data_IF_855634202557
#
_entry.id   IF_855634202557
#
_cell.length_a   1.000
_cell.length_b   1.000
_cell.length_c   1.000
_cell.angle_alpha   90.00
_cell.angle_beta   90.00
_cell.angle_gamma   90.00
#
_symmetry.space_group_name_H-M   'P 1'
#
loop_
_entity.id
_entity.type
_entity.pdbx_description
1 polymer ?
#
# COMPACT_ATOMS: atom_id res chain seq x y z
N UNK A 1 -4.47 -20.25 9.08
CA UNK A 1 -3.26 -18.81 9.69
C UNK A 1 -4.02 -17.30 10.22
N UNK A 2 -3.74 -16.90 11.11
CA UNK A 2 -4.52 -15.31 11.76
C UNK A 2 -3.39 -14.83 10.76
N UNK A 3 -4.96 -14.34 10.05
CA UNK A 3 -4.96 -13.59 8.53
C UNK A 3 -4.28 -12.07 9.12
N UNK A 4 -4.24 -11.76 10.66
CA UNK A 4 -3.52 -10.69 11.07
C UNK A 4 -1.95 -10.96 10.81
N UNK A 5 -1.64 -11.41 11.06
CA UNK A 5 -0.17 -11.72 11.28
C UNK A 5 -0.02 -12.14 9.88
N UNK A 6 -0.44 -12.73 8.79
CA UNK A 6 0.62 -13.04 7.42
C UNK A 6 0.35 -11.50 6.79
N UNK A 7 -0.29 -10.67 7.51
CA UNK A 7 -0.53 -9.39 6.63
C UNK A 7 0.98 -8.70 6.61
N UNK A 8 1.57 -8.95 7.70
CA UNK A 8 2.90 -8.32 7.22
C UNK A 8 3.71 -9.50 7.50
N UNK A 9 5.30 -8.66 6.94
CA UNK A 9 6.52 -9.61 7.47
C UNK A 9 6.76 -10.38 8.25
N UNK A 10 7.19 -11.44 9.00
CA UNK A 10 7.30 -12.59 9.74
C UNK A 10 8.39 -12.02 10.74
N UNK A 11 9.15 -10.95 10.40
CA UNK A 11 9.82 -10.07 11.56
C UNK A 11 8.94 -8.87 11.93
N UNK A 12 7.87 -8.65 11.66
CA UNK A 12 6.94 -7.82 12.60
C UNK A 12 5.83 -8.44 13.48
N UNK A 13 6.15 -9.76 13.36
CA UNK A 13 4.91 -10.26 14.07
C UNK A 13 4.59 -10.43 15.93
N UNK A 14 5.64 -10.13 16.85
CA UNK A 14 4.92 -9.66 17.71
C UNK A 14 4.90 -7.96 17.68
N UNK A 15 5.15 -7.33 16.54
CA UNK A 15 4.66 -5.70 16.56
C UNK A 15 3.16 -6.12 15.98
N UNK A 16 2.96 -6.90 15.12
CA UNK A 16 1.39 -6.98 15.02
C UNK A 16 0.55 -7.63 15.84
N UNK A 17 1.09 -8.48 16.79
CA UNK A 17 -0.16 -8.80 18.21
C UNK A 17 -0.17 -7.92 19.30
N UNK A 18 1.21 -6.42 19.04
CA UNK A 18 0.64 -5.85 20.16
C UNK A 18 -0.18 -4.71 19.42
N UNK A 19 -0.17 -4.38 17.83
CA UNK A 19 -1.08 -3.46 17.15
C UNK A 19 -2.35 -3.80 17.37
N UNK A 20 -2.82 -5.67 17.04
CA UNK A 20 -4.08 -6.09 16.91
C UNK A 20 -4.50 -5.94 18.56
N UNK A 21 -3.72 -5.97 19.44
CA UNK A 21 -4.45 -6.17 20.73
C UNK A 21 -4.94 -4.46 20.98
N UNK A 22 -4.25 -3.36 20.32
CA UNK A 22 -4.51 -1.93 20.52
C UNK A 22 -6.00 -1.56 20.13
N UNK A 23 -6.77 -2.46 18.99
CA UNK A 23 -7.66 -2.10 17.98
C UNK A 23 -8.80 -2.16 18.99
N UNK A 24 -10.30 -1.77 18.66
CA UNK A 24 -11.44 -1.57 19.64
C UNK A 24 -12.03 -3.03 19.05
N UNK A 25 -12.15 -3.78 20.14
CA UNK A 25 -12.32 -5.55 20.21
C UNK A 25 -14.14 -5.83 18.91
N UNK A 26 -14.59 -4.91 19.37
CA UNK A 26 -15.74 -4.87 19.19
C UNK A 26 -15.95 -4.83 17.66
N UNK A 27 -15.80 -4.07 16.94
CA UNK A 27 -15.92 -3.46 15.52
C UNK A 27 -14.70 -3.86 14.61
N UNK A 28 -13.82 -4.43 14.92
CA UNK A 28 -12.71 -4.91 14.14
C UNK A 28 -13.15 -6.18 13.31
N UNK A 29 -12.96 -6.16 12.28
CA UNK A 29 -13.73 -7.09 10.93
C UNK A 29 -12.51 -6.78 9.59
N UNK A 30 -12.37 -7.97 9.00
CA UNK A 30 -11.21 -8.35 7.97
C UNK A 30 -12.28 -8.38 7.00
N UNK A 31 -12.39 -8.13 5.80
CA UNK A 31 -13.44 -8.16 4.54
C UNK A 31 -12.71 -9.79 4.23
N UNK A 32 -13.62 -10.55 3.26
CA UNK A 32 -13.16 -12.09 2.45
C UNK A 32 -11.95 -11.53 1.70
N UNK A 33 -11.30 -12.68 1.69
CA UNK A 33 -10.45 -12.73 0.83
C UNK A 33 -8.59 -11.86 0.97
N UNK A 34 -7.90 -11.54 0.70
CA UNK A 34 -6.68 -11.12 1.01
C UNK A 34 -5.88 -11.44 -0.58
N UNK A 35 -5.08 -10.10 -0.64
CA UNK A 35 -4.42 -9.78 -1.74
C UNK A 35 -2.91 -10.63 -1.20
N UNK A 36 -2.28 -11.47 -2.29
CA UNK A 36 -1.06 -12.15 -1.60
C UNK A 36 -0.21 -11.37 -2.51
N UNK A 37 1.06 -10.88 -1.63
CA UNK A 37 2.39 -10.01 -2.03
C UNK A 37 3.47 -11.03 -1.89
N UNK A 38 4.64 -11.37 -2.78
CA UNK A 38 5.42 -12.22 -2.52
C UNK A 38 6.47 -10.71 -2.61
N UNK A 39 7.35 -11.06 -1.06
CA UNK A 39 8.49 -10.39 -0.46
C UNK A 39 9.78 -11.24 -0.40
N UNK A 40 10.92 -11.09 -1.33
CA UNK A 40 12.34 -11.70 -1.00
C UNK A 40 11.99 -13.41 -0.85
N UNK A 41 12.09 -13.62 -0.04
CA UNK A 41 11.52 -15.23 0.06
C UNK A 41 10.91 -15.34 1.38
N UNK A 42 9.56 -14.26 1.30
CA UNK A 42 8.08 -14.74 2.36
C UNK A 42 7.08 -14.29 1.28
N UNK A 43 5.89 -14.02 1.98
CA UNK A 43 4.26 -13.91 1.24
C UNK A 43 3.57 -12.95 2.14
N UNK A 44 3.29 -12.31 2.28
CA UNK A 44 2.17 -11.71 2.76
C UNK A 44 1.03 -11.40 2.26
N UNK A 45 -0.09 -11.27 3.04
CA UNK A 45 -1.62 -11.29 2.88
C UNK A 45 -2.50 -10.00 3.52
N UNK A 46 -2.22 -9.20 2.44
CA UNK A 46 -2.46 -7.80 2.21
C UNK A 46 -4.22 -7.98 3.08
N UNK A 47 -5.34 -7.31 3.96
CA UNK A 47 -6.13 -7.57 3.76
C UNK A 47 -7.02 -6.54 2.70
N UNK A 48 -7.80 -6.89 2.19
CA UNK A 48 -8.76 -6.09 0.73
C UNK A 48 -9.29 -5.00 1.34
N UNK A 49 -10.53 -5.15 2.88
CA UNK A 49 -10.63 -3.73 3.02
C UNK A 49 -10.53 -4.59 4.76
N UNK A 50 -10.48 -3.35 5.58
CA UNK A 50 -10.39 -3.49 7.09
C UNK A 50 -11.78 -2.48 7.45
N UNK A 51 -12.63 -2.93 8.61
CA UNK A 51 -13.45 -2.36 9.09
C UNK A 51 -13.16 -2.21 10.58
N UNK A 52 -12.16 -1.15 10.55
CA UNK A 52 -11.71 -1.23 12.14
C UNK A 52 -11.70 0.36 12.48
N UNK A 53 -12.94 0.89 13.32
CA UNK A 53 -12.99 2.22 14.29
C UNK A 53 -11.06 2.94 14.29
N UNK A 54 -11.00 3.87 14.30
CA UNK A 54 -9.89 4.54 14.75
C UNK A 54 -9.58 4.39 16.01
N UNK A 55 -8.29 3.76 16.52
CA UNK A 55 -8.01 4.23 17.89
C UNK A 55 -7.32 5.69 17.86
N UNK A 56 -7.75 5.76 19.48
CA UNK A 56 -7.74 6.99 19.60
C UNK A 56 -6.27 7.33 19.90
N UNK A 57 -6.00 9.01 19.71
CA UNK A 57 -4.69 9.34 19.22
C UNK A 57 -3.63 8.88 20.49
N UNK A 58 -4.23 8.80 22.28
CA UNK A 58 -3.57 8.90 23.15
C UNK A 58 -3.15 7.37 23.01
N UNK A 59 -3.59 6.88 22.50
CA UNK A 59 -2.92 4.91 22.29
C UNK A 59 -2.37 4.57 21.52
N UNK A 60 -2.34 5.89 20.37
CA UNK A 60 -1.22 5.74 19.04
C UNK A 60 -0.27 5.76 19.62
N UNK A 61 -0.21 7.11 20.43
CA UNK A 61 1.14 7.87 21.22
C UNK A 61 1.86 6.36 22.12
N UNK A 62 1.22 5.59 22.57
CA UNK A 62 2.15 4.79 23.78
C UNK A 62 2.51 4.00 22.68
N UNK A 63 2.53 3.80 21.04
CA UNK A 63 2.99 2.49 19.69
C UNK A 63 4.26 2.99 19.53
N UNK A 64 4.95 2.12 19.52
CA UNK A 64 6.69 2.00 19.02
C UNK A 64 6.43 2.59 17.39
N UNK A 65 7.63 3.24 17.07
CA UNK A 65 7.41 4.49 15.44
C UNK A 65 6.95 2.87 14.40
N UNK A 66 7.51 1.75 14.71
CA UNK A 66 7.00 0.34 13.79
C UNK A 66 5.89 0.24 14.13
N UNK A 67 5.35 -0.20 15.39
CA UNK A 67 3.93 -0.45 15.74
C UNK A 67 3.02 0.73 14.58
N UNK A 68 3.19 1.84 14.61
CA UNK A 68 2.24 3.09 14.07
C UNK A 68 2.64 2.85 12.85
N UNK A 69 3.29 2.27 12.08
CA UNK A 69 3.97 1.87 10.87
C UNK A 69 3.12 1.29 10.57
N UNK A 70 3.25 0.22 10.87
CA UNK A 70 2.08 -1.33 10.70
C UNK A 70 0.62 -1.02 10.84
N UNK A 71 0.02 -0.28 11.97
CA UNK A 71 -1.35 0.57 12.22
C UNK A 71 -1.90 1.32 10.90
N UNK A 72 -0.77 2.62 10.31
CA UNK A 72 -1.05 3.15 9.51
C UNK A 72 -0.72 2.50 8.08
N UNK A 73 -0.11 1.39 7.84
CA UNK A 73 -0.72 0.60 6.50
C UNK A 73 -1.81 0.01 6.60
N UNK A 74 -2.12 -0.47 8.11
CA UNK A 74 -3.41 -1.31 7.97
C UNK A 74 -4.72 -0.08 7.67
N UNK A 75 -4.81 0.85 8.04
CA UNK A 75 -5.76 1.94 7.59
C UNK A 75 -5.57 2.53 6.42
N UNK A 76 -4.42 2.31 5.63
CA UNK A 76 -4.65 2.83 3.74
C UNK A 76 -5.71 1.15 3.40
N UNK A 77 -6.32 -0.05 4.07
CA UNK A 77 -7.18 -1.15 3.16
C UNK A 77 -8.27 -0.40 4.41
N UNK A 78 -8.61 0.36 5.28
CA UNK A 78 -10.09 0.98 5.96
C UNK A 78 -11.22 1.17 4.00
N UNK A 79 -12.59 0.78 4.98
CA UNK A 79 -13.24 0.86 3.83
C UNK A 79 -13.69 2.61 3.62
N UNK A 80 -13.38 3.14 4.75
CA UNK A 80 -13.72 4.76 4.34
C UNK A 80 -12.16 5.64 3.89
N UNK A 81 -12.60 6.17 2.94
CA UNK A 81 -11.61 6.76 1.74
C UNK A 81 -10.65 8.18 2.60
N UNK A 82 -11.73 8.60 3.65
CA UNK A 82 -10.91 9.65 4.02
C UNK A 82 -10.30 9.47 5.45
N UNK A 83 -10.04 8.55 5.75
CA UNK A 83 -9.26 7.64 6.93
C UNK A 83 -8.16 6.66 6.13
N UNK A 84 -8.16 6.16 4.71
CA UNK A 84 -7.53 5.83 3.95
C UNK A 84 -6.14 6.99 3.63
N UNK A 85 -6.77 7.97 3.14
CA UNK A 85 -5.74 9.02 2.91
C UNK A 85 -5.51 10.10 3.76
N UNK A 86 -6.04 10.20 5.32
CA UNK A 86 -5.52 10.30 6.49
C UNK A 86 -4.10 9.24 6.64
N UNK A 87 -4.44 8.20 6.67
CA UNK A 87 -3.28 7.70 7.02
C UNK A 87 -2.09 7.17 6.03
N UNK A 88 -2.40 7.24 4.80
CA UNK A 88 -1.53 7.25 4.04
C UNK A 88 -0.47 8.30 4.10
N UNK A 89 -0.81 9.82 4.31
CA UNK A 89 -0.31 10.70 5.17
C UNK A 89 0.58 10.75 6.01
N UNK A 90 0.33 9.96 7.05
CA UNK A 90 1.19 9.85 8.33
C UNK A 90 1.99 9.04 7.79
N UNK A 91 1.55 7.64 6.96
CA UNK A 91 2.59 6.56 7.07
C UNK A 91 3.51 6.94 5.91
N UNK A 92 3.51 8.33 5.03
CA UNK A 92 4.52 8.69 4.51
C UNK A 92 5.66 9.82 5.06
N UNK A 93 5.25 10.08 6.61
CA UNK A 93 5.63 10.63 7.41
C UNK A 93 6.83 10.24 8.02
N UNK A 94 6.54 8.88 8.25
CA UNK A 94 7.72 7.43 8.93
C UNK A 94 9.07 7.41 8.37
N UNK A 95 9.21 8.06 7.20
CA UNK A 95 10.47 7.57 6.08
C UNK A 95 10.72 6.73 5.93
N UNK A 96 9.94 5.72 6.44
CA UNK A 96 10.21 4.50 6.49
C UNK A 96 10.33 3.44 4.74
N UNK A 97 10.98 3.28 4.07
CA UNK A 97 10.84 2.86 3.11
C UNK A 97 11.09 1.54 2.24
N UNK A 98 10.66 0.24 3.13
CA UNK A 98 10.52 -1.00 3.22
C UNK A 98 9.49 -1.56 2.33
N UNK A 99 9.83 -2.95 1.50
CA UNK A 99 8.97 -3.55 0.40
C UNK A 99 7.47 -4.17 0.96
N UNK A 100 7.58 -4.38 2.22
CA UNK A 100 5.98 -4.33 2.77
C UNK A 100 5.25 -3.38 2.79
N UNK A 101 6.03 -2.26 3.04
CA UNK A 101 4.86 -0.52 2.90
C UNK A 101 4.66 -0.02 1.49
N UNK A 102 5.36 -0.61 1.06
CA UNK A 102 5.41 -0.04 -0.86
C UNK A 102 4.45 -1.31 -1.35
N UNK A 103 4.36 -2.53 -0.43
CA UNK A 103 3.14 -3.45 -1.02
C UNK A 103 1.54 -2.77 -1.02
N UNK A 104 1.41 -1.93 0.72
CA UNK A 104 0.39 -1.71 0.84
C UNK A 104 -0.55 0.03 0.15
N UNK A 105 0.87 1.00 -0.04
CA UNK A 105 1.47 1.82 -0.89
C UNK A 105 0.40 2.04 -2.68
N UNK A 106 1.23 0.41 -2.93
CA UNK A 106 0.86 0.24 -4.08
C UNK A 106 -0.61 -0.63 -4.47
N UNK A 107 -1.07 -1.64 -3.44
CA UNK A 107 -2.38 -1.81 -3.46
C UNK A 107 -3.33 -0.83 -3.70
N UNK A 108 -3.39 0.08 -2.55
CA UNK A 108 -3.92 1.20 -2.51
C UNK A 108 -4.04 2.60 -3.61
N UNK A 109 -3.13 2.64 -4.71
CA UNK A 109 -3.15 3.19 -5.83
C UNK A 109 -3.43 2.69 -6.65
N UNK A 110 -3.32 1.48 -6.63
CA UNK A 110 -4.22 0.52 -7.81
C UNK A 110 -6.38 0.64 -7.16
N UNK A 111 -6.53 1.33 -6.76
CA UNK A 111 -7.92 1.63 -6.60
C UNK A 111 -8.46 2.80 -7.54
N UNK A 112 -9.69 3.35 -7.15
CA UNK A 112 -10.00 4.30 -7.92
C UNK A 112 -10.17 5.19 -7.78
N UNK A 113 -9.52 5.90 -6.57
CA UNK A 113 -9.57 7.16 -5.59
C UNK A 113 -8.37 8.21 -6.69
N UNK A 114 -8.55 8.87 -6.82
CA UNK A 114 -7.24 9.81 -7.98
C UNK A 114 -6.50 10.21 -7.10
N UNK A 115 -7.32 11.24 -5.90
CA UNK A 115 -6.86 12.00 -5.29
C UNK A 115 -5.59 11.60 -4.37
N UNK A 116 -5.59 9.71 -4.02
CA UNK A 116 -5.43 9.10 -3.46
C UNK A 116 -4.02 8.94 -4.63
N UNK A 117 -4.05 8.63 -5.41
CA UNK A 117 -2.96 8.72 -6.21
C UNK A 117 -2.14 9.83 -6.64
N UNK A 118 -2.75 10.69 -6.35
CA UNK A 118 -1.66 11.96 -7.07
C UNK A 118 -0.52 12.19 -5.73
N UNK A 119 -1.34 11.70 -4.49
CA UNK A 119 -0.33 12.19 -3.23
C UNK A 119 0.99 10.70 -3.53
N UNK A 120 0.39 9.65 -4.11
CA UNK A 120 1.38 8.50 -4.20
C UNK A 120 2.23 8.57 -5.12
N UNK A 121 2.04 9.22 -6.16
CA UNK A 121 2.74 8.84 -7.41
C UNK A 121 4.05 9.93 -6.77
N UNK A 122 4.59 11.20 -6.64
CA UNK A 122 5.96 11.77 -5.92
C UNK A 122 6.20 10.89 -5.11
N UNK A 123 5.82 10.17 -3.93
CA UNK A 123 6.12 9.46 -2.77
C UNK A 123 6.96 8.23 -3.81
N UNK A 124 6.24 7.44 -4.49
CA UNK A 124 6.95 6.56 -5.69
C UNK A 124 8.30 6.92 -6.19
N UNK A 125 8.04 8.07 -7.05
CA UNK A 125 9.67 8.16 -7.76
C UNK A 125 10.50 8.38 -6.74
N UNK A 126 10.50 9.44 -5.24
CA UNK A 126 11.69 9.13 -3.97
C UNK A 126 11.59 8.54 -3.13
N UNK A 127 11.17 7.17 -3.75
CA UNK A 127 11.12 5.67 -3.08
C UNK A 127 12.90 5.14 -3.20
N UNK A 128 12.98 4.48 -2.14
CA UNK A 128 14.36 3.58 -2.59
C UNK A 128 14.46 2.99 -4.00
N UNK A 129 15.38 2.92 -4.76
CA UNK A 129 15.86 2.44 -5.97
C UNK A 129 15.82 1.11 -5.98
N UNK A 130 16.66 0.63 -5.01
CA UNK A 130 17.13 -0.96 -4.61
C UNK A 130 15.87 -1.55 -4.05
N UNK A 131 14.78 -1.22 -3.33
CA UNK A 131 13.50 -1.85 -2.29
C UNK A 131 13.17 -1.87 -3.99
N UNK A 132 12.55 -0.52 -4.95
CA UNK A 132 12.04 -0.24 -5.76
C UNK A 132 12.11 -1.75 -6.95
N UNK A 133 13.58 -2.05 -7.11
CA UNK A 133 13.78 -3.05 -8.29
C UNK A 133 13.79 -4.49 -7.31
N UNK A 134 14.10 -5.04 -6.33
CA UNK A 134 13.44 -5.85 -5.34
C UNK A 134 12.58 -6.20 -5.44
N UNK A 135 11.20 -5.25 -5.20
CA UNK A 135 10.40 -5.71 -5.21
C UNK A 135 9.27 -5.96 -6.62
N UNK A 136 10.01 -5.00 -7.18
CA UNK A 136 9.44 -5.87 -8.85
C UNK A 136 9.99 -7.28 -9.20
N UNK A 137 11.16 -7.52 -9.34
CA UNK A 137 11.82 -8.79 -9.33
C UNK A 137 11.32 -10.05 -8.34
N UNK A 138 10.59 -9.62 -6.94
CA UNK A 138 10.18 -10.81 -6.08
C UNK A 138 8.92 -10.79 -7.03
N UNK A 139 7.87 -10.31 -7.39
CA UNK A 139 6.52 -10.59 -7.88
C UNK A 139 6.19 -9.94 -8.81
N UNK A 140 6.78 -10.59 -10.19
CA UNK A 140 6.43 -9.58 -11.49
C UNK A 140 5.21 -9.93 -11.91
N UNK A 141 3.86 -11.07 -11.59
CA UNK A 141 2.91 -10.89 -11.63
C UNK A 141 1.61 -10.08 -10.79
N UNK A 142 2.55 -9.85 -9.58
CA UNK A 142 1.89 -8.64 -8.25
C UNK A 142 2.00 -7.19 -9.34
N UNK A 143 3.02 -7.12 -9.97
CA UNK A 143 3.34 -5.90 -10.86
C UNK A 143 2.30 -5.87 -11.72
N UNK A 144 2.00 -6.65 -12.45
CA UNK A 144 1.43 -6.61 -14.08
C UNK A 144 -0.23 -6.63 -13.41
N UNK A 145 -0.61 -6.92 -12.33
CA UNK A 145 -2.07 -7.01 -12.31
C UNK A 145 -2.14 -5.29 -11.43
N UNK A 146 -1.25 -4.78 -10.59
CA UNK A 146 -1.43 -3.17 -10.41
C UNK A 146 -1.60 -2.45 -12.05
N UNK A 147 -0.94 -2.85 -12.48
CA UNK A 147 -0.93 -2.08 -13.91
C UNK A 147 -2.11 -2.24 -14.40
N UNK A 148 -2.47 -3.69 -14.83
CA UNK A 148 -3.78 -3.82 -15.32
C UNK A 148 -4.91 -3.13 -14.71
N UNK A 149 -4.65 -3.11 -13.43
CA UNK A 149 -6.01 -2.21 -12.48
C UNK A 149 -6.17 -0.97 -12.66
N UNK A 150 -4.59 -0.09 -12.95
CA UNK A 150 -4.89 1.29 -12.87
C UNK A 150 -5.64 1.79 -14.73
N UNK A 151 -4.78 0.51 -15.46
CA UNK A 151 -5.40 1.30 -16.88
C UNK A 151 -6.80 0.80 -16.50
N UNK A 152 -7.60 -0.28 -16.19
CA UNK A 152 -8.71 -0.89 -16.33
C UNK A 152 -9.32 0.62 -15.54
N UNK A 153 -8.91 1.35 -14.39
CA UNK A 153 -9.72 2.77 -13.94
C UNK A 153 -9.56 3.67 -14.66
N UNK A 154 -8.91 3.76 -15.37
CA UNK A 154 -8.52 4.74 -16.17
C UNK A 154 -9.45 4.98 -17.52
N UNK A 155 -9.60 3.77 -17.86
CA UNK A 155 -10.44 3.53 -18.89
C UNK A 155 -11.50 3.12 -18.94
N UNK A 156 -12.13 2.67 -17.43
CA UNK A 156 -13.56 3.20 -16.73
C UNK A 156 -13.80 4.41 -16.67
N UNK A 157 -13.24 5.56 -16.14
CA UNK A 157 -13.41 6.49 -15.34
C UNK A 157 -13.16 7.82 -16.43
N UNK A 158 -11.79 7.38 -17.33
CA UNK A 158 -10.88 9.08 -17.21
C UNK A 158 -11.27 8.89 -18.91
N UNK A 159 -11.19 7.77 -19.40
CA UNK A 159 -10.93 7.74 -20.84
C UNK A 159 -12.20 8.49 -22.31
N UNK A 160 -13.77 8.85 -21.29
CA UNK A 160 -14.48 9.30 -21.77
C UNK A 160 -14.47 10.74 -21.75
N UNK A 161 -13.78 11.72 -20.33
CA UNK A 161 -13.39 12.63 -20.53
C UNK A 161 -12.62 13.40 -21.27
N UNK A 162 -11.62 12.44 -22.17
CA UNK A 162 -10.72 12.58 -23.26
C UNK A 162 -9.26 12.91 -21.92
N UNK A 163 -9.42 12.33 -21.12
CA UNK A 163 -7.63 12.29 -21.05
C UNK A 163 -7.11 11.15 -21.63
N UNK A 164 -6.02 11.28 -21.77
CA UNK A 164 -5.11 10.47 -22.67
C UNK A 164 -4.70 9.44 -21.57
N UNK A 165 -3.99 7.86 -22.03
CA UNK A 165 -3.32 7.24 -21.28
C UNK A 165 -1.34 7.77 -21.09
N UNK A 166 -1.29 9.19 -20.45
CA UNK A 166 -0.49 9.65 -20.10
C UNK A 166 -0.41 10.06 -18.57
N UNK A 167 0.90 10.20 -18.68
CA UNK A 167 1.10 10.68 -16.88
C UNK A 167 0.49 12.55 -16.49
N UNK A 168 0.22 13.16 -17.82
CA UNK A 168 0.09 14.48 -17.80
C UNK A 168 -1.50 14.18 -17.19
N UNK A 169 -2.30 13.19 -17.66
CA UNK A 169 -3.42 12.82 -17.41
C UNK A 169 -4.36 12.27 -16.28
N UNK A 170 -3.53 11.24 -16.08
CA UNK A 170 -4.02 10.18 -15.00
C UNK A 170 -2.19 9.84 -14.06
N UNK A 171 -2.15 10.45 -12.77
CA UNK A 171 -1.03 10.19 -12.18
C UNK A 171 -0.91 8.83 -12.01
N UNK A 172 -1.52 7.51 -12.29
CA UNK A 172 -0.92 6.16 -11.66
C UNK A 172 -0.33 5.74 -13.08
N UNK A 173 -0.20 6.68 -13.80
CA UNK A 173 1.11 5.86 -15.22
C UNK A 173 2.22 6.72 -14.89
N UNK A 174 2.50 7.72 -13.92
CA UNK A 174 3.81 8.06 -13.26
C UNK A 174 4.18 7.02 -12.02
N UNK A 175 3.45 6.42 -11.68
CA UNK A 175 3.85 5.05 -10.75
C UNK A 175 4.43 4.27 -11.32
N UNK A 176 4.06 3.79 -12.43
CA UNK A 176 4.01 2.84 -13.78
C UNK A 176 5.30 3.06 -14.28
N UNK A 177 5.91 4.23 -14.26
CA UNK A 177 6.91 4.65 -15.28
C UNK A 177 8.24 4.42 -14.20
N UNK A 178 7.97 4.99 -13.06
CA UNK A 178 8.73 4.63 -11.71
C UNK A 178 9.12 3.48 -11.58
N UNK A 179 8.67 2.69 -11.54
CA UNK A 179 8.37 1.21 -11.08
C UNK A 179 9.84 0.46 -12.29
N UNK A 180 8.94 1.14 -13.35
CA UNK A 180 9.60 0.50 -14.70
C UNK A 180 11.09 1.08 -14.58
N UNK A 181 11.73 2.54 -14.55
CA UNK A 181 12.88 2.70 -14.30
C UNK A 181 13.77 2.21 -13.21
N UNK A 182 13.32 1.68 -12.06
CA UNK A 182 13.86 0.70 -11.38
C UNK A 182 14.36 -0.53 -12.08
N UNK A 183 14.28 -0.52 -12.97
CA UNK A 183 14.54 -2.63 -13.41
C UNK A 183 14.83 -1.85 -14.41
N UNK A 184 15.29 -0.82 -15.59
CA UNK A 184 15.70 -0.72 -16.98
C UNK A 184 17.36 0.03 -16.46
N UNK A 185 17.88 0.19 -14.93
CA UNK A 185 19.30 1.17 -14.15
C UNK A 185 20.16 -0.63 -14.24
N UNK A 186 19.59 -1.85 -15.24
CA UNK A 186 20.94 -2.95 -15.16
C UNK A 186 21.54 -3.40 -16.40
N UNK A 187 21.22 -2.59 -17.24
CA UNK A 187 22.40 -2.42 -18.11
C UNK A 187 23.43 -1.47 -18.87
N UNK A 188 24.17 -1.41 -17.54
CA UNK A 188 25.81 -1.37 -17.31
C UNK A 188 26.25 -1.84 -16.62
#
# INVERSE_FOLDING_TARGET
MNRWISAFPKRYEQDVRVVKACLPFKWTRLSPGSIEVKLEQERIQIPTRVYVPEVAPERIEQLTPTQRTILYGLYTRHHDGHIREHYLCQLLKTHQQDGWILAYILELASEYVREIVEIIAPAIDQWNPEVKQQFVHDDPAYIKRIEERMISYWNAYYRSSGERRSEADYPGFLILESLQKATSKREV
#
